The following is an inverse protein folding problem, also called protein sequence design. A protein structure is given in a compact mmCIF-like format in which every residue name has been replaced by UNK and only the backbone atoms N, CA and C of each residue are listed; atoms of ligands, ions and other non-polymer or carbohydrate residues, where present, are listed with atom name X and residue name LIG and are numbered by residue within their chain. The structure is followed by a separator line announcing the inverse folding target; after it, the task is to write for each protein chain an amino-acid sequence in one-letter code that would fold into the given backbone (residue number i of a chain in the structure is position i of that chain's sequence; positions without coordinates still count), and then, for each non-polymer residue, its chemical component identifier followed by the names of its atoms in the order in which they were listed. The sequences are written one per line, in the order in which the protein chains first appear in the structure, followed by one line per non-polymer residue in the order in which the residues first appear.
data_IF_117780512921
#
_entry.id   IF_117780512921
#
_cell.length_a   1.000
_cell.length_b   1.000
_cell.length_c   1.000
_cell.angle_alpha   90.00
_cell.angle_beta   90.00
_cell.angle_gamma   90.00
#
_symmetry.space_group_name_H-M   'P 1'
#
loop_
_entity.id
_entity.type
_entity.pdbx_description
1 polymer ?
#
# COMPACT_ATOMS: atom_id res chain seq x y z
N UNK A 1 18.14 -7.05 1.12
CA UNK A 1 18.27 -6.40 -0.12
C UNK A 1 17.18 -5.00 0.66
N UNK A 2 17.56 -4.11 0.56
CA UNK A 2 16.91 -2.47 -0.38
C UNK A 2 17.01 -1.59 -0.65
N UNK A 3 15.91 -1.72 -1.49
CA UNK A 3 15.21 -0.72 -2.57
C UNK A 3 15.32 0.55 -2.77
N UNK A 4 16.36 1.35 -3.24
CA UNK A 4 15.94 2.83 -3.66
C UNK A 4 14.70 3.12 -4.27
N UNK A 5 13.93 3.51 -3.32
CA UNK A 5 12.34 3.99 -4.24
C UNK A 5 12.61 5.12 -4.89
N UNK A 6 13.09 6.23 -4.46
CA UNK A 6 13.78 7.43 -5.40
C UNK A 6 14.05 7.08 -6.80
N UNK A 7 15.16 6.31 -6.85
CA UNK A 7 16.13 6.08 -7.40
C UNK A 7 15.56 5.29 -8.80
N UNK A 8 14.62 4.18 -8.59
CA UNK A 8 14.25 3.34 -8.68
C UNK A 8 13.09 4.00 -9.80
N UNK A 9 12.32 4.95 -9.27
CA UNK A 9 11.06 5.51 -9.98
C UNK A 9 10.01 4.77 -9.28
N UNK A 10 9.96 4.50 -8.05
CA UNK A 10 8.84 3.59 -6.98
C UNK A 10 8.18 4.44 -6.33
N UNK A 11 6.94 4.11 -5.39
CA UNK A 11 6.81 4.53 -4.34
C UNK A 11 6.72 3.54 -3.67
N UNK A 12 6.04 2.76 -2.28
CA UNK A 12 6.03 1.54 -1.33
C UNK A 12 4.80 2.26 -0.74
N UNK A 13 3.69 1.82 -1.04
CA UNK A 13 2.66 1.77 0.35
C UNK A 13 2.69 1.22 1.08
N UNK A 14 3.05 1.05 2.63
CA UNK A 14 2.95 -0.06 3.62
C UNK A 14 2.06 0.10 4.21
N UNK A 15 1.29 -0.96 4.51
CA UNK A 15 -0.25 -1.04 5.22
C UNK A 15 -0.43 -2.10 6.09
N UNK A 16 0.19 -1.30 7.20
CA UNK A 16 0.65 -1.51 8.39
C UNK A 16 -0.69 -2.37 9.11
N UNK A 17 -0.81 -3.01 10.04
CA UNK A 17 -2.06 -3.26 11.02
C UNK A 17 -1.54 -3.51 12.71
N UNK A 18 -1.96 -2.27 12.97
CA UNK A 18 -1.95 -2.06 14.45
C UNK A 18 -2.36 -2.58 15.44
N UNK A 19 -1.90 -3.12 16.91
CA UNK A 19 -2.77 -3.88 17.96
C UNK A 19 -4.32 -3.14 18.17
N UNK A 20 -3.96 -1.36 17.98
CA UNK A 20 -5.37 -0.47 18.73
C UNK A 20 -6.53 -0.31 17.37
N UNK A 21 -6.51 -1.35 16.48
CA UNK A 21 -7.72 -1.54 15.69
C UNK A 21 -7.34 -0.45 14.25
N UNK A 22 -5.94 0.36 14.13
CA UNK A 22 -6.18 0.79 12.85
C UNK A 22 -5.21 -0.58 11.83
N UNK A 23 -6.49 -0.40 10.74
CA UNK A 23 -5.74 -1.62 9.94
C UNK A 23 -5.54 -0.64 8.09
N UNK A 24 -4.54 -0.71 8.28
CA UNK A 24 -3.96 -0.28 6.93
C UNK A 24 -4.73 -0.97 5.55
N UNK A 25 -4.60 -2.34 5.48
CA UNK A 25 -5.04 -3.29 4.52
C UNK A 25 -7.18 -2.63 4.19
N UNK A 26 -7.46 -2.89 5.17
CA UNK A 26 -8.81 -2.14 5.49
C UNK A 26 -9.56 -0.86 4.87
N UNK A 27 -8.80 0.23 5.07
CA UNK A 27 -8.29 1.95 5.08
C UNK A 27 -8.13 1.27 3.29
N UNK A 28 -6.77 0.91 2.96
CA UNK A 28 -6.52 0.70 1.58
C UNK A 28 -7.21 0.54 0.67
N UNK A 29 -7.77 -0.68 1.26
CA UNK A 29 -8.95 -1.92 -0.57
C UNK A 29 -10.02 -0.80 -0.11
N UNK A 30 -10.53 -0.12 0.75
CA UNK A 30 -11.66 0.84 0.39
C UNK A 30 -11.17 2.20 -0.26
N UNK A 31 -9.99 2.66 -0.05
CA UNK A 31 -9.65 3.67 -0.69
C UNK A 31 -9.17 2.91 -2.53
N UNK A 32 -9.10 2.03 -2.57
CA UNK A 32 -8.94 1.64 -3.43
C UNK A 32 -10.47 0.89 -4.18
N UNK A 33 -11.09 0.46 -3.48
CA UNK A 33 -12.71 0.44 -4.09
C UNK A 33 -13.58 1.48 -4.73
N UNK A 34 -13.51 3.09 -4.01
CA UNK A 34 -13.39 3.39 -4.43
C UNK A 34 -13.34 4.91 -5.47
N UNK A 35 -12.10 4.79 -5.67
CA UNK A 35 -11.61 5.26 -6.91
C UNK A 35 -11.19 4.21 -8.06
N UNK A 36 -10.83 2.70 -7.88
CA UNK A 36 -10.69 1.92 -9.16
C UNK A 36 -11.36 1.52 -10.20
N UNK A 37 -12.85 1.83 -10.11
CA UNK A 37 -13.55 1.77 -11.01
C UNK A 37 -13.86 -0.11 -10.88
N UNK A 38 -14.08 -0.99 -9.94
CA UNK A 38 -13.57 -1.87 -9.62
C UNK A 38 -12.90 -2.79 -10.62
N UNK A 39 -11.60 -2.39 -11.18
CA UNK A 39 -10.18 -2.70 -11.29
C UNK A 39 -9.91 -3.60 -10.00
N UNK A 40 -8.46 -4.38 -10.54
CA UNK A 40 -8.57 -5.60 -9.66
C UNK A 40 -7.03 -4.77 -9.74
N UNK A 41 -6.37 -4.53 -7.80
CA UNK A 41 -5.12 -4.84 -7.61
C UNK A 41 -4.41 -5.49 -8.54
N UNK A 42 -3.40 -5.16 -9.16
CA UNK A 42 -2.24 -6.12 -10.14
C UNK A 42 -1.51 -5.30 -10.14
N UNK A 43 -0.60 -5.15 -9.48
CA UNK A 43 0.98 -4.94 -9.08
C UNK A 43 1.67 -5.51 -7.69
N UNK A 44 2.71 -5.50 -7.54
CA UNK A 44 4.02 -5.96 -7.01
C UNK A 44 3.52 -5.58 -5.58
N UNK A 45 3.10 -6.73 -4.90
CA UNK A 45 2.40 -6.89 -3.04
C UNK A 45 3.17 -7.83 -2.76
N UNK A 46 3.79 -7.49 -1.56
CA UNK A 46 4.34 -8.61 -0.61
C UNK A 46 4.25 -8.51 0.69
N UNK A 47 3.77 -9.71 1.29
CA UNK A 47 3.71 -9.14 2.82
C UNK A 47 5.24 -9.12 3.81
N UNK A 48 4.88 -8.36 4.74
CA UNK A 48 6.16 -7.90 5.54
C UNK A 48 5.73 -9.17 6.38
N UNK A 49 7.30 -9.15 7.32
CA UNK A 49 7.77 -9.87 8.39
C UNK A 49 6.84 -9.99 9.83
N UNK A 50 6.58 -8.82 10.04
CA UNK A 50 5.60 -8.87 11.23
C UNK A 50 4.57 -8.82 11.26
N UNK A 51 4.15 -9.89 10.98
CA UNK A 51 2.37 -10.04 11.46
C UNK A 51 1.76 -9.90 9.71
N UNK A 52 0.59 -8.86 9.76
CA UNK A 52 -0.28 -8.98 8.46
C UNK A 52 -0.11 -7.70 7.60
N UNK A 53 0.94 -7.29 7.93
CA UNK A 53 0.78 -6.12 6.84
C UNK A 53 1.64 -6.44 5.64
N UNK A 54 0.86 -5.46 4.30
CA UNK A 54 1.74 -5.53 3.19
C UNK A 54 2.36 -4.27 2.75
N UNK A 55 3.52 -4.85 2.01
CA UNK A 55 4.14 -3.49 1.31
C UNK A 55 3.40 -3.55 -0.37
N UNK A 56 2.51 -2.56 -0.81
CA UNK A 56 2.39 -2.40 -2.14
C UNK A 56 3.43 -1.56 -2.74
N UNK A 57 3.66 -1.50 -4.29
CA UNK A 57 4.51 -1.06 -4.75
C UNK A 57 3.78 -0.44 -6.17
N UNK A 58 4.14 1.06 -6.91
CA UNK A 58 3.96 1.37 -7.94
C UNK A 58 5.04 2.02 -8.55
N UNK A 59 5.18 2.27 -9.69
CA UNK A 59 6.10 2.97 -10.70
C UNK A 59 5.14 4.28 -10.88
N UNK A 60 6.06 4.99 -10.26
CA UNK A 60 5.54 6.50 -10.42
C UNK A 60 6.84 7.47 -11.48
N UNK A 61 6.43 8.99 -12.01
CA UNK A 61 7.46 9.91 -12.43
C UNK A 61 8.57 10.57 -11.43
N UNK A 62 9.80 9.96 -11.87
CA UNK A 62 10.33 10.78 -11.10
C UNK A 62 10.34 11.91 -10.97
N UNK A 63 9.98 12.83 -11.55
CA UNK A 63 9.27 14.36 -11.37
C UNK A 63 8.72 14.67 -10.36
N UNK A 64 7.80 13.41 -9.66
CA UNK A 64 6.94 13.81 -8.61
C UNK A 64 7.85 14.12 -7.53
N UNK A 65 9.12 13.22 -7.40
CA UNK A 65 9.79 13.48 -6.04
C UNK A 65 10.71 15.11 -5.94
N UNK A 66 10.40 15.79 -7.05
CA UNK A 66 10.61 17.32 -6.75
C UNK A 66 9.67 17.67 -5.69
N UNK A 67 8.49 17.73 -5.67
CA UNK A 67 8.05 18.19 -5.07
C UNK A 67 7.64 17.17 -3.22
N UNK A 68 7.31 18.21 -2.27
CA UNK A 68 6.49 17.29 -1.11
C UNK A 68 5.63 16.22 -1.18
N UNK A 69 6.03 15.39 -1.02
CA UNK A 69 4.81 13.89 -0.81
C UNK A 69 4.40 13.96 0.37
N UNK A 70 3.10 13.17 1.00
CA UNK A 70 2.54 12.64 1.91
C UNK A 70 3.14 11.65 2.68
N UNK A 71 3.53 11.46 3.43
CA UNK A 71 3.64 10.38 4.64
C UNK A 71 2.60 9.23 4.78
N UNK A 72 1.95 10.20 5.02
CA UNK A 72 0.42 8.83 5.17
C UNK A 72 -0.88 9.32 4.63
N UNK A 73 -1.33 8.08 4.15
CA UNK A 73 -2.41 9.07 3.38
C UNK A 73 -4.02 8.78 4.13
N UNK A 74 -4.03 8.35 4.92
CA UNK A 74 -4.88 7.85 6.28
C UNK A 74 -4.32 6.71 7.22
N UNK A 75 -4.96 7.18 8.31
CA UNK A 75 -4.40 6.34 9.31
C UNK A 75 -3.79 4.60 8.94
N UNK A 76 -2.34 4.38 9.27
CA UNK A 76 -2.03 3.02 9.06
C UNK A 76 -2.02 2.51 7.54
N UNK A 77 -2.23 3.74 6.90
CA UNK A 77 -1.73 3.62 5.15
C UNK A 77 -0.31 4.72 4.67
N UNK A 78 0.97 4.41 5.26
CA UNK A 78 2.04 5.00 4.68
C UNK A 78 2.73 4.93 3.48
N UNK A 79 3.30 6.36 3.32
CA UNK A 79 3.81 6.00 1.69
C UNK A 79 5.52 6.49 2.00
N UNK A 80 6.16 5.09 1.56
CA UNK A 80 7.46 5.43 1.71
C UNK A 80 8.19 5.71 0.56
N UNK A 81 9.41 6.42 0.04
CA UNK A 81 9.80 7.22 -1.17
C UNK A 81 11.30 7.19 -0.86
N UNK A 82 12.12 6.47 -0.04
CA UNK A 82 13.62 6.46 0.28
C UNK A 82 13.72 4.85 0.16
N UNK A 83 14.07 4.32 1.11
CA UNK A 83 14.62 2.88 1.06
C UNK A 83 13.38 1.93 1.77
N UNK A 84 13.39 0.60 0.90
CA UNK A 84 12.00 -0.16 1.57
C UNK A 84 12.92 -1.68 1.67
N UNK A 85 12.98 -2.74 2.56
CA UNK A 85 13.19 -4.00 2.63
C UNK A 85 12.37 -4.84 1.62
N UNK A 86 12.91 -5.19 0.94
CA UNK A 86 12.32 -6.28 -0.17
C UNK A 86 12.41 -7.67 -0.20
N UNK A 87 11.60 -8.37 -0.47
CA UNK A 87 12.13 -9.57 -1.21
C UNK A 87 13.40 -10.07 -2.07
N UNK A 88 13.90 -11.23 -2.10
CA UNK A 88 13.73 -11.96 -0.51
C UNK A 88 15.38 -11.75 0.79
N UNK A 89 14.74 -10.12 0.99
CA UNK A 89 14.90 -10.00 2.47
C UNK A 89 14.29 -10.68 3.73
N UNK A 90 15.31 -11.05 4.30
CA UNK A 90 14.66 -11.40 6.05
C UNK A 90 15.14 -10.48 7.31
N UNK A 91 14.02 -10.31 8.17
CA UNK A 91 14.17 -9.97 9.10
C UNK A 91 14.40 -10.87 10.36
N UNK A 92 14.76 -10.50 11.46
CA UNK A 92 14.56 -11.78 12.90
C UNK A 92 13.10 -12.68 12.83
N UNK A 93 12.46 -11.48 12.80
CA UNK A 93 11.08 -11.66 13.16
C UNK A 93 9.93 -12.40 11.60
N UNK A 94 10.61 -12.51 10.86
CA UNK A 94 10.21 -13.16 9.43
C UNK A 94 11.14 -12.94 8.04
N UNK A 95 10.15 -13.39 7.06
CA UNK A 95 10.68 -13.11 5.47
C UNK A 95 9.85 -12.30 4.96
N UNK A 96 10.31 -11.64 3.54
CA UNK A 96 9.26 -10.45 3.10
C UNK A 96 8.79 -11.42 1.92
N UNK A 97 7.62 -12.39 1.49
CA UNK A 97 7.01 -13.00 0.95
C UNK A 97 6.21 -12.42 -0.08
N UNK A 98 6.43 -12.22 -1.59
CA UNK A 98 5.45 -12.13 -2.55
C UNK A 98 4.46 -12.82 -2.26
N UNK A 99 3.26 -12.15 -2.40
CA UNK A 99 1.80 -12.38 -2.89
C UNK A 99 1.94 -13.25 -4.60
N UNK A 100 0.59 -14.26 -4.66
CA UNK A 100 0.59 -14.53 -5.98
C UNK A 100 -0.48 -13.47 -6.18
N UNK A 101 -0.19 -13.56 -7.85
CA UNK A 101 -1.30 -12.90 -9.35
C UNK A 101 -2.70 -14.00 -8.98
N UNK A 102 -3.48 -13.16 -8.88
CA UNK A 102 -4.79 -13.57 -8.41
C UNK A 102 -5.58 -14.50 -10.27
N UNK A 103 -5.03 -14.20 -11.07
CA UNK A 103 -5.20 -14.68 -12.36
C UNK A 103 -4.49 -16.28 -12.69
N UNK A 104 -3.39 -16.05 -12.56
CA UNK A 104 -1.97 -16.91 -12.48
C UNK A 104 -2.18 -17.76 -11.43
N UNK A 105 -2.45 -17.27 -10.53
CA UNK A 105 -1.71 -17.79 -9.14
C UNK A 105 0.28 -17.99 -9.12
N UNK A 106 0.91 -17.08 -9.36
CA UNK A 106 2.27 -17.15 -10.13
C UNK A 106 2.37 -15.96 -8.83
N UNK A 107 3.79 -16.11 -8.28
CA UNK A 107 4.24 -15.25 -7.09
C UNK A 107 4.30 -13.89 -8.22
N UNK A 108 4.15 -12.78 -7.37
CA UNK A 108 4.17 -11.44 -8.20
C UNK A 108 5.61 -10.97 -8.25
N UNK A 109 6.04 -10.09 -9.11
CA UNK A 109 7.21 -9.93 -9.25
C UNK A 109 7.64 -8.80 -9.67
N UNK A 110 8.63 -7.72 -9.45
CA UNK A 110 9.23 -6.38 -9.70
C UNK A 110 8.89 -6.45 -11.52
N UNK A 111 8.26 -7.61 -12.14
CA UNK A 111 8.20 -7.05 -13.75
C UNK A 111 6.47 -6.76 -13.72
N UNK A 112 5.70 -7.94 -12.68
CA UNK A 112 4.32 -6.99 -12.63
C UNK A 112 4.20 -5.97 -11.86
N UNK A 113 5.22 -4.94 -12.00
CA UNK A 113 4.81 -3.18 -11.24
C UNK A 113 4.06 -2.48 -12.11
N UNK A 114 2.74 -2.33 -11.81
CA UNK A 114 2.01 -1.32 -12.13
C UNK A 114 2.45 0.27 -12.25
N UNK A 115 2.34 1.16 -13.26
CA UNK A 115 2.05 2.79 -13.16
C UNK A 115 0.68 2.51 -11.73
N UNK A 116 1.48 4.03 -10.77
CA UNK A 116 0.29 4.30 -9.57
C UNK A 116 -0.74 5.22 -10.60
N UNK A 117 -1.84 4.58 -10.54
CA UNK A 117 -3.14 5.41 -10.96
C UNK A 117 -3.33 6.70 -10.55
N UNK A 118 -3.50 7.38 -10.95
CA UNK A 118 -3.88 8.98 -11.42
C UNK A 118 -4.45 9.51 -10.40
N UNK A 119 -5.72 9.09 -9.65
CA UNK A 119 -5.95 9.34 -8.60
C UNK A 119 -5.12 9.30 -7.48
N UNK A 120 -4.36 8.45 -7.21
CA UNK A 120 -3.47 7.85 -6.24
C UNK A 120 -2.11 9.16 -6.13
N UNK A 121 -1.65 8.73 -7.14
CA UNK A 121 -0.59 10.17 -7.56
C UNK A 121 -1.13 11.50 -6.89
N UNK A 122 -2.56 12.11 -7.34
CA UNK A 122 -3.18 12.96 -7.01
C UNK A 122 -3.08 13.37 -5.18
N UNK A 123 -3.72 11.89 -4.91
CA UNK A 123 -3.63 12.32 -3.16
C UNK A 123 -2.10 12.19 -2.64
N UNK A 124 -1.52 11.42 -2.91
CA UNK A 124 -0.10 11.48 -2.14
C UNK A 124 1.00 13.19 -2.76
N UNK A 125 0.29 13.91 -3.93
CA UNK A 125 1.03 15.32 -4.01
C UNK A 125 -0.01 16.03 -3.37
N UNK A 126 -1.00 16.04 -2.97
CA UNK A 126 -1.79 16.69 -2.15
C UNK A 126 -1.30 17.34 -1.09
N UNK A 127 -0.59 18.55 -0.79
CA UNK A 127 -0.15 19.59 0.56
C UNK A 127 -1.52 19.09 1.46
N UNK A 128 -0.95 18.47 2.51
CA UNK A 128 -2.25 18.05 3.66
C UNK A 128 -2.56 19.48 4.09
N UNK A 129 -3.57 20.14 4.61
CA UNK A 129 -4.34 20.86 4.97
C UNK A 129 -3.87 20.10 6.66
N UNK A 130 -3.35 21.18 7.31
CA UNK A 130 -3.35 20.47 8.84
C UNK A 130 -4.83 20.14 8.97
N UNK A 131 -4.76 19.05 9.58
CA UNK A 131 -6.49 18.74 10.26
C UNK A 131 -6.68 19.12 11.22
N UNK A 132 -7.78 20.29 11.36
CA UNK A 132 -8.34 20.43 12.35
C UNK A 132 -8.82 19.55 13.04
N UNK A 133 -9.01 18.71 14.03
CA UNK A 133 -9.95 17.65 14.46
C UNK A 133 -11.52 17.76 14.75
N UNK A 134 -11.87 17.14 13.94
CA UNK A 134 -13.17 17.64 13.94
C UNK A 134 -13.81 15.56 14.00
N UNK A 135 -13.96 14.94 15.32
CA UNK A 135 -14.85 14.13 15.02
C UNK A 135 -16.33 13.81 14.34
N UNK A 136 -15.81 12.54 13.54
CA UNK A 136 -17.64 11.98 13.00
C UNK A 136 -17.56 10.50 12.77
N UNK A 137 -18.96 10.61 12.99
CA UNK A 137 -19.21 8.71 13.46
C UNK A 137 -19.57 7.92 12.19
N UNK A 138 -19.51 6.65 12.52
CA UNK A 138 -20.23 5.35 12.03
C UNK A 138 -21.19 5.42 10.76
N UNK A 139 -21.13 4.09 10.13
CA UNK A 139 -22.04 3.33 9.63
C UNK A 139 -21.27 1.86 9.09
N UNK A 140 -22.13 1.15 9.37
CA UNK A 140 -21.55 -0.71 8.90
C UNK A 140 -22.56 -1.20 8.08
N UNK A 141 -21.22 -1.71 6.55
CA UNK A 141 -21.87 -1.87 5.58
C UNK A 141 -20.93 -3.44 5.53
N UNK A 142 -22.07 -4.69 5.56
CA UNK A 142 -21.85 -5.76 5.89
C UNK A 142 -21.53 -6.29 4.29
N UNK A 143 -20.65 -6.64 3.22
CA UNK A 143 -20.18 -7.65 2.50
C UNK A 143 -19.20 -7.90 2.34
N UNK A 144 -18.32 -7.55 2.92
CA UNK A 144 -16.70 -8.21 2.50
C UNK A 144 -15.60 -9.42 3.60
N UNK A 145 -17.13 -9.55 4.32
CA UNK A 145 -16.48 -10.98 5.22
C UNK A 145 -15.53 -11.95 4.81
N UNK A 146 -15.73 -12.12 3.45
CA UNK A 146 -15.87 -14.14 2.98
C UNK A 146 -14.43 -14.03 2.19
N UNK A 147 -13.63 -12.26 1.89
CA UNK A 147 -12.53 -12.92 1.11
C UNK A 147 -10.96 -12.98 2.27
N UNK A 148 -11.56 -12.79 3.46
CA UNK A 148 -10.65 -12.11 4.48
C UNK A 148 -10.29 -13.65 6.07
N UNK A 149 -11.40 -14.49 5.54
CA UNK A 149 -11.19 -15.68 6.09
C UNK A 149 -11.19 -17.19 5.55
N UNK A 150 -10.05 -17.13 4.33
CA UNK A 150 -9.57 -18.12 3.98
C UNK A 150 -8.33 -18.09 4.27
N UNK A 151 -7.69 -18.42 6.13
CA UNK A 151 -7.02 -18.95 6.41
C UNK A 151 -7.02 -20.03 7.72
#
# INVERSE_FOLDING_TARGET
IMINLRNSGLICIDLDQHQNGQNGRNVFSRLWNEHSEGEILSTYVEKTPTGNGLHVFFKVPKTIFNSPLVSELADGVEIKTHFTPIYPSKRTDGDYIPLNDTETNEPLTFDSLCDCPDWLLEMIQRPQARATTGTSSRTYGAEMWELFNQG
#
